data_IF_576230334890
#
_entry.id   IF_576230334890
#
_cell.length_a   1.000
_cell.length_b   1.000
_cell.length_c   1.000
_cell.angle_alpha   90.00
_cell.angle_beta   90.00
_cell.angle_gamma   90.00
#
_symmetry.space_group_name_H-M   'P 1'
#
loop_
_entity.id
_entity.type
_entity.pdbx_description
1 polymer ?
#
# COMPACT_ATOMS: atom_id res chain seq x y z
N UNK A 1 3.56 -8.87 8.86
CA UNK A 1 4.24 -9.33 7.91
C UNK A 1 4.24 -10.93 8.30
N UNK A 2 3.21 -11.70 8.15
CA UNK A 2 2.92 -13.18 8.59
C UNK A 2 2.03 -13.88 8.30
N UNK A 3 1.80 -13.96 6.85
CA UNK A 3 1.04 -14.30 5.95
C UNK A 3 1.96 -14.52 4.27
N UNK A 4 2.80 -15.64 4.11
CA UNK A 4 2.79 -15.65 2.74
C UNK A 4 3.87 -17.41 2.60
N UNK A 5 3.05 -17.94 2.74
CA UNK A 5 3.17 -19.47 2.33
C UNK A 5 2.79 -20.37 0.75
N UNK A 6 2.04 -19.59 0.35
CA UNK A 6 1.43 -19.95 -0.76
C UNK A 6 1.23 -18.99 -2.16
N UNK A 7 1.44 -19.44 -3.48
CA UNK A 7 1.61 -18.43 -4.38
C UNK A 7 0.14 -17.42 -4.54
N UNK A 8 -0.60 -17.29 -4.26
CA UNK A 8 -2.39 -16.61 -4.67
C UNK A 8 -2.75 -16.80 -2.65
N UNK A 9 -2.52 -15.65 -2.20
CA UNK A 9 -2.60 -15.12 -0.72
C UNK A 9 -4.12 -14.75 -1.16
N UNK A 10 -5.26 -14.62 -0.68
CA UNK A 10 -6.43 -14.30 -0.98
C UNK A 10 -6.41 -12.63 -0.37
N UNK A 11 -5.88 -12.19 0.70
CA UNK A 11 -5.63 -10.73 0.65
C UNK A 11 -4.13 -10.79 0.78
N UNK A 12 -3.46 -9.54 0.51
CA UNK A 12 -2.55 -8.94 0.77
C UNK A 12 -2.51 -7.58 2.12
N UNK A 13 -1.85 -7.06 3.14
CA UNK A 13 -1.65 -6.61 3.97
C UNK A 13 -0.61 -5.87 3.58
N UNK A 14 -0.13 -4.60 3.25
CA UNK A 14 0.63 -3.66 2.98
C UNK A 14 0.36 -2.45 3.63
N UNK A 15 1.86 -1.95 4.08
CA UNK A 15 2.05 -0.86 5.24
C UNK A 15 2.40 0.24 4.08
N UNK A 16 2.51 1.26 3.92
CA UNK A 16 2.49 2.61 2.94
C UNK A 16 2.95 4.44 4.04
N UNK A 17 4.12 4.48 3.37
CA UNK A 17 4.28 6.00 4.21
C UNK A 17 2.63 7.03 4.38
N UNK A 18 2.77 6.88 2.66
CA UNK A 18 1.92 8.02 2.71
C UNK A 18 0.91 7.26 1.42
N UNK A 19 -0.44 8.17 1.37
CA UNK A 19 -1.39 7.25 0.17
C UNK A 19 -1.78 8.66 -0.01
N UNK A 20 -2.07 8.42 -1.76
CA UNK A 20 -3.24 9.74 -1.92
C UNK A 20 -4.85 9.07 -2.16
N UNK A 21 -5.98 10.06 -2.16
CA UNK A 21 -7.12 9.33 -2.43
C UNK A 21 -7.97 8.56 -3.74
N UNK A 22 -6.78 8.66 -4.70
CA UNK A 22 -6.57 7.53 -5.54
C UNK A 22 -5.68 6.33 -5.09
N UNK A 23 -5.33 5.80 -4.15
CA UNK A 23 -4.82 4.55 -3.49
C UNK A 23 -3.49 4.73 -4.38
N UNK A 24 -2.92 5.83 -5.20
CA UNK A 24 -1.53 5.58 -4.68
C UNK A 24 -0.42 5.72 -3.95
N UNK A 25 0.70 4.63 -3.81
CA UNK A 25 1.28 4.47 -2.46
C UNK A 25 2.48 4.67 -2.86
N UNK A 26 3.39 5.48 -1.78
CA UNK A 26 4.38 6.24 -1.19
C UNK A 26 5.10 5.19 0.17
N UNK A 27 6.20 4.55 -0.38
CA UNK A 27 6.72 3.60 0.74
C UNK A 27 7.87 4.74 0.87
N UNK A 28 8.39 4.69 2.56
CA UNK A 28 9.61 5.37 2.75
C UNK A 28 10.96 4.34 3.19
N UNK A 29 11.79 4.82 2.56
CA UNK A 29 13.01 3.89 2.85
C UNK A 29 12.93 2.59 2.35
N UNK A 30 13.23 1.51 3.38
CA UNK A 30 13.64 0.02 2.84
C UNK A 30 11.67 -0.60 3.19
N UNK A 31 11.03 0.61 2.99
CA UNK A 31 9.83 -0.60 3.28
C UNK A 31 8.99 -0.99 1.48
N UNK A 32 9.56 -0.32 0.81
CA UNK A 32 9.16 -0.50 -0.98
C UNK A 32 10.09 -2.61 -1.30
N UNK A 33 10.51 -2.86 -0.34
CA UNK A 33 10.71 -4.72 -0.06
C UNK A 33 9.78 -5.54 -1.13
N UNK A 34 8.63 -6.29 -0.08
CA UNK A 34 7.72 -6.90 -0.62
C UNK A 34 6.55 -6.44 -0.70
N UNK A 35 5.94 -5.10 -0.23
CA UNK A 35 5.08 -4.53 -0.44
C UNK A 35 4.22 -4.58 -1.94
N UNK A 36 4.95 -3.82 -3.18
CA UNK A 36 4.71 -3.66 -4.30
C UNK A 36 3.78 -5.43 -4.85
N UNK A 37 5.09 -6.22 -4.83
CA UNK A 37 5.25 -7.52 -5.36
C UNK A 37 3.73 -8.57 -4.46
N UNK A 38 3.35 -8.18 -3.90
CA UNK A 38 2.67 -8.71 -2.69
C UNK A 38 0.95 -8.17 -3.48
N UNK A 39 1.28 -7.02 -3.21
CA UNK A 39 -0.10 -6.13 -4.08
C UNK A 39 -0.55 -6.73 -5.10
N UNK A 40 0.31 -6.94 -6.17
CA UNK A 40 0.23 -7.06 -7.26
C UNK A 40 -0.13 -9.06 -7.51
N UNK A 41 0.19 -9.76 -6.22
CA UNK A 41 -0.24 -11.17 -6.09
C UNK A 41 -1.24 -11.55 -5.43
N UNK A 42 -1.95 -10.81 -5.11
CA UNK A 42 -3.25 -11.15 -4.13
C UNK A 42 -4.48 -10.78 -4.98
N UNK A 43 -5.49 -10.88 -4.33
CA UNK A 43 -6.97 -10.88 -5.36
C UNK A 43 -7.37 -9.60 -4.67
N UNK A 44 -7.40 -9.32 -3.20
CA UNK A 44 -7.87 -8.28 -2.63
C UNK A 44 -6.53 -7.65 -1.83
N UNK A 45 -6.17 -6.14 -1.80
CA UNK A 45 -5.53 -5.68 -1.75
C UNK A 45 -5.65 -5.09 -0.36
N UNK A 46 -5.13 -4.94 0.42
CA UNK A 46 -5.40 -4.15 2.07
C UNK A 46 -4.17 -3.13 1.83
N UNK A 47 -4.49 -1.51 2.11
CA UNK A 47 -3.00 -0.93 2.10
C UNK A 47 -3.52 0.24 3.05
N UNK A 48 -2.59 0.39 4.67
CA UNK A 48 -2.36 0.99 5.64
C UNK A 48 -1.37 2.07 5.39
N UNK A 49 -2.08 3.66 5.09
CA UNK A 49 -1.39 4.66 4.96
C UNK A 49 -1.26 5.16 6.21
N UNK A 50 -0.06 5.63 7.20
CA UNK A 50 0.54 6.75 7.90
C UNK A 50 -0.19 8.33 8.03
N UNK A 51 -0.04 8.94 6.55
CA UNK A 51 -0.85 9.86 5.97
C UNK A 51 -1.42 10.01 5.01
N UNK A 52 -2.75 10.50 4.91
CA UNK A 52 -3.68 10.49 3.71
C UNK A 52 -3.68 11.82 3.14
N UNK A 53 -3.23 11.89 2.01
CA UNK A 53 -2.81 13.02 1.01
C UNK A 53 -3.39 13.41 -0.13
N UNK A 54 -3.93 14.80 -0.77
CA UNK A 54 -4.79 14.81 -1.46
C UNK A 54 -4.46 14.37 -3.05
N UNK A 55 -4.89 14.42 -3.40
CA UNK A 55 -4.26 13.82 -4.84
C UNK A 55 -3.90 14.71 -5.67
N UNK A 56 -2.28 14.13 -6.34
CA UNK A 56 -1.45 15.32 -6.59
C UNK A 56 -0.38 16.11 -5.46
N UNK A 57 -0.30 15.32 -4.43
CA UNK A 57 0.71 15.69 -3.31
C UNK A 57 1.54 14.91 -3.50
N UNK A 58 1.25 13.23 -4.14
CA UNK A 58 2.45 12.25 -4.31
C UNK A 58 3.13 12.73 -5.63
N UNK A 59 4.25 13.26 -5.29
CA UNK A 59 4.98 13.17 -7.14
C UNK A 59 5.14 12.01 -7.62
N UNK A 60 4.61 12.00 -9.01
CA UNK A 60 4.71 10.78 -10.01
C UNK A 60 5.67 9.57 -9.94
N UNK A 61 7.22 10.20 -9.33
CA UNK A 61 8.32 9.60 -9.31
C UNK A 61 8.08 8.84 -8.14
N UNK A 62 7.20 8.81 -7.23
CA UNK A 62 7.53 9.09 -5.89
C UNK A 62 6.55 7.87 -5.72
N UNK A 63 5.77 7.58 -6.37
CA UNK A 63 4.59 6.46 -6.78
C UNK A 63 5.13 5.44 -6.63
N UNK A 64 5.24 4.14 -5.75
CA UNK A 64 6.13 2.94 -6.19
C UNK A 64 4.57 2.14 -6.41
N UNK A 65 3.64 2.15 -6.20
CA UNK A 65 2.67 1.03 -6.14
C UNK A 65 1.07 1.78 -6.50
N UNK A 66 0.73 1.83 -7.70
CA UNK A 66 -0.28 2.45 -8.52
C UNK A 66 -1.28 1.90 -8.09
N UNK A 67 -2.39 3.07 -7.46
CA UNK A 67 -4.03 2.85 -6.50
C UNK A 67 -4.56 1.82 -7.42
N UNK A 68 -4.33 1.20 -9.03
CA UNK A 68 -5.09 0.31 -9.43
C UNK A 68 -5.09 -1.00 -8.96
N UNK A 69 -4.15 -1.35 -8.44
CA UNK A 69 -3.57 -2.77 -7.67
C UNK A 69 -4.12 -2.64 -6.02
N UNK A 70 -5.04 -1.19 -5.19
CA UNK A 70 -5.33 -1.67 -4.16
C UNK A 70 -6.75 -1.25 -3.93
N UNK A 71 -7.71 -2.22 -3.34
CA UNK A 71 -8.35 -2.67 -2.92
C UNK A 71 -9.09 -1.83 -2.06
N UNK A 72 -8.59 -1.68 -0.77
CA UNK A 72 -8.90 -0.89 0.23
C UNK A 72 -7.58 -0.04 0.80
N UNK A 73 -8.15 1.37 1.09
CA UNK A 73 -7.38 2.31 2.07
C UNK A 73 -7.70 2.37 3.07
N UNK A 74 -6.87 2.25 4.23
CA UNK A 74 -7.60 2.50 5.46
C UNK A 74 -6.21 3.16 6.20
N UNK A 75 -7.01 4.23 6.36
CA UNK A 75 -5.88 5.43 7.23
C UNK A 75 -5.36 4.48 9.08
N UNK A 76 -3.99 4.44 9.19
CA UNK A 76 -3.42 3.81 10.34
C UNK A 76 -3.68 5.05 11.20
N UNK A 77 -5.07 4.88 12.04
CA UNK A 77 -5.53 4.98 13.39
C UNK A 77 -3.82 5.19 14.68
N UNK A 78 -3.34 6.73 14.70
CA UNK A 78 -2.93 6.18 16.11
C UNK A 78 -3.74 6.01 17.11
N UNK A 79 -4.29 4.72 18.06
CA UNK A 79 -4.38 4.92 18.54
C UNK A 79 -3.89 5.77 19.96
N UNK A 80 -4.54 6.35 20.71
CA UNK A 80 -4.10 6.85 21.65
C UNK A 80 -4.17 6.20 23.54
#
# INVERSE_FOLDING_TARGET
MFFCILPVAPSALIAARRADYHGNLEYALTARNFNPLMAMAAALTIAEAEDIVPVGSISPDAVVTPGMVVSLLVSRGRDA
#
